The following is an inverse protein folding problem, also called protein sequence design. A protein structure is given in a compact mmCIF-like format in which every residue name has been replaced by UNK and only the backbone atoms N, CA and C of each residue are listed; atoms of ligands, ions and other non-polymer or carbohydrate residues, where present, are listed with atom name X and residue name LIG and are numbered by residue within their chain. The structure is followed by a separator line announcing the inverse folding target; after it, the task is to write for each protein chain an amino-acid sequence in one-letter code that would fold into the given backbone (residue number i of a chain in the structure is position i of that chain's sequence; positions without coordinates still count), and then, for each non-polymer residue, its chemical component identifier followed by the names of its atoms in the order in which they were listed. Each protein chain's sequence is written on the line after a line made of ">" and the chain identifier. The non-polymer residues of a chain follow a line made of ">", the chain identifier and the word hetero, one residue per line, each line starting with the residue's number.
data_IF_239019324261
#
_entry.id   IF_239019324261
#
_cell.length_a   1.000
_cell.length_b   1.000
_cell.length_c   1.000
_cell.angle_alpha   90.00
_cell.angle_beta   90.00
_cell.angle_gamma   90.00
#
_symmetry.space_group_name_H-M   'P 1'
#
loop_
_entity.id
_entity.type
_entity.pdbx_description
1 polymer ?
#
# COMPACT_ATOMS: atom_id res chain seq x y z
N UNK A 1 20.79 -3.28 -10.74
CA UNK A 1 19.32 -3.28 -9.95
C UNK A 1 18.45 -2.11 -11.37
N UNK A 2 17.88 -2.70 -12.45
CA UNK A 2 17.30 -1.19 -13.12
C UNK A 2 15.82 -0.81 -12.66
N UNK A 3 15.59 -1.20 -11.38
CA UNK A 3 14.43 -0.69 -10.72
C UNK A 3 14.60 0.65 -9.66
N UNK A 4 13.67 1.30 -9.10
CA UNK A 4 14.16 2.43 -7.94
C UNK A 4 14.85 1.57 -6.73
N UNK A 5 15.54 1.92 -6.47
CA UNK A 5 16.22 1.53 -4.92
C UNK A 5 15.85 2.59 -3.91
N UNK A 6 15.47 2.54 -2.66
CA UNK A 6 15.86 3.22 -1.50
C UNK A 6 16.25 4.39 -1.75
N UNK A 7 17.65 4.33 -2.21
CA UNK A 7 19.17 5.13 -2.19
C UNK A 7 18.43 6.60 -3.12
N UNK A 8 17.98 5.61 -4.43
CA UNK A 8 17.71 6.44 -5.55
C UNK A 8 16.39 7.11 -5.44
N UNK A 9 15.73 6.44 -4.71
CA UNK A 9 14.25 7.69 -4.16
C UNK A 9 14.38 8.93 -3.10
N UNK A 10 15.34 8.59 -2.30
CA UNK A 10 15.99 9.61 -1.37
C UNK A 10 16.73 10.49 -2.09
N UNK A 11 17.49 10.18 -2.77
CA UNK A 11 18.14 11.13 -3.69
C UNK A 11 17.14 12.33 -4.31
N UNK A 12 16.62 11.39 -5.24
CA UNK A 12 15.47 12.36 -6.24
C UNK A 12 14.49 13.00 -5.22
N UNK A 13 14.05 12.46 -4.23
CA UNK A 13 13.31 13.32 -2.99
C UNK A 13 13.93 14.41 -2.44
N UNK A 14 15.50 14.48 -2.15
CA UNK A 14 16.51 15.81 -1.83
C UNK A 14 16.49 16.69 -2.49
N UNK A 15 16.61 15.81 -3.95
CA UNK A 15 17.13 17.18 -4.87
C UNK A 15 15.54 18.04 -5.26
N UNK A 16 14.21 17.47 -5.85
CA UNK A 16 13.20 18.06 -5.18
C UNK A 16 12.99 19.15 -4.95
N UNK A 17 12.70 18.76 -3.50
CA UNK A 17 13.18 19.67 -2.21
C UNK A 17 13.88 20.27 -1.50
N UNK A 18 15.07 20.97 -1.96
CA UNK A 18 15.72 21.63 -1.74
C UNK A 18 15.81 21.88 0.27
N UNK A 19 16.92 21.01 0.82
CA UNK A 19 16.93 21.14 1.97
C UNK A 19 15.88 20.17 3.10
N UNK A 20 15.24 19.38 2.06
CA UNK A 20 14.51 18.08 2.39
C UNK A 20 15.62 17.03 2.73
N UNK A 21 15.83 16.49 3.76
CA UNK A 21 15.96 15.00 4.27
C UNK A 21 14.94 13.41 3.91
N UNK A 22 15.90 12.47 4.06
CA UNK A 22 15.15 10.83 4.36
C UNK A 22 14.18 11.13 5.08
N UNK A 23 14.57 11.79 6.74
CA UNK A 23 13.87 11.58 7.58
C UNK A 23 12.38 12.92 7.18
N UNK A 24 12.58 13.78 6.48
CA UNK A 24 11.33 14.22 5.84
C UNK A 24 10.03 13.59 5.06
N UNK A 25 11.38 12.77 4.36
CA UNK A 25 10.45 11.57 3.26
C UNK A 25 9.61 11.06 3.84
N UNK A 26 10.39 10.22 4.63
CA UNK A 26 9.59 8.88 5.99
C UNK A 26 8.18 9.38 6.74
N UNK A 27 8.51 10.65 7.01
CA UNK A 27 7.36 11.49 7.87
C UNK A 27 6.15 11.80 6.78
N UNK A 28 6.98 12.05 5.92
CA UNK A 28 5.42 12.54 4.45
C UNK A 28 5.02 11.02 4.12
N UNK A 29 5.63 9.88 4.07
CA UNK A 29 4.98 8.67 3.72
C UNK A 29 4.33 8.34 4.76
N UNK A 30 4.40 8.51 6.49
CA UNK A 30 3.78 7.81 7.45
C UNK A 30 2.02 8.83 7.40
N UNK A 31 2.59 10.01 7.19
CA UNK A 31 1.38 11.24 6.75
C UNK A 31 0.20 10.53 6.00
N UNK A 32 0.87 9.95 4.98
CA UNK A 32 -0.11 9.70 3.79
C UNK A 32 -0.98 8.30 3.87
N UNK A 33 -0.46 7.59 4.92
CA UNK A 33 -0.80 6.11 5.44
C UNK A 33 -2.15 6.09 6.02
N UNK A 34 -3.27 5.65 5.08
CA UNK A 34 -4.88 5.62 6.11
C UNK A 34 -4.86 4.46 7.31
N UNK A 35 -4.20 3.53 6.97
CA UNK A 35 -4.57 2.85 8.18
C UNK A 35 -3.22 2.30 9.36
N UNK A 36 -3.45 1.88 10.57
CA UNK A 36 -2.20 1.31 11.03
C UNK A 36 -1.69 0.24 10.82
N UNK A 37 -1.82 -0.55 10.51
CA UNK A 37 -1.46 -2.01 9.50
C UNK A 37 -0.18 -1.27 8.28
N UNK A 38 -0.90 -0.58 7.95
CA UNK A 38 -0.02 0.20 6.62
C UNK A 38 0.93 1.45 7.19
N UNK A 39 0.86 1.80 8.32
CA UNK A 39 1.79 2.13 9.04
C UNK A 39 2.96 1.27 9.71
N UNK A 40 2.51 0.41 10.46
CA UNK A 40 3.64 -1.30 10.87
C UNK A 40 4.51 -1.39 9.58
N UNK A 41 3.46 -2.18 8.50
CA UNK A 41 4.01 -2.71 7.75
C UNK A 41 5.29 -1.22 6.55
N UNK A 42 4.66 -0.13 6.61
CA UNK A 42 5.77 0.43 6.39
C UNK A 42 7.03 0.57 7.22
N UNK A 43 6.59 1.01 8.32
CA UNK A 43 7.98 1.31 9.42
C UNK A 43 8.92 -0.30 9.48
N UNK A 44 8.42 -1.42 9.44
CA UNK A 44 9.00 -2.67 9.27
C UNK A 44 9.56 -2.69 8.18
N UNK A 45 9.35 -1.86 7.34
CA UNK A 45 10.02 -1.80 5.86
C UNK A 45 11.42 -1.07 5.90
N UNK A 46 10.91 0.05 6.80
CA UNK A 46 11.87 1.31 7.26
C UNK A 46 13.23 0.62 7.82
N UNK A 47 12.63 -0.30 8.91
CA UNK A 47 13.35 -0.70 9.61
C UNK A 47 14.60 -1.60 9.05
N UNK A 48 13.86 -2.49 8.06
CA UNK A 48 14.96 -3.56 7.00
C UNK A 48 15.57 -2.85 6.05
N UNK A 49 15.16 -1.68 5.48
CA UNK A 49 16.41 -0.46 5.16
C UNK A 49 17.64 -0.57 6.20
N UNK A 50 17.21 0.12 7.05
CA UNK A 50 18.35 0.37 8.32
C UNK A 50 19.06 -0.76 8.95
N UNK A 51 18.68 -1.81 8.50
CA UNK A 51 19.28 -2.98 8.92
C UNK A 51 20.33 -3.61 7.61
N UNK A 52 19.81 -3.33 6.40
CA UNK A 52 20.43 -4.21 5.31
C UNK A 52 20.67 -2.95 4.00
N UNK A 53 20.89 -1.93 4.59
CA UNK A 53 21.19 -0.75 3.50
C UNK A 53 20.25 -0.74 2.50
N UNK A 54 20.31 0.41 1.62
CA UNK A 54 19.67 1.41 0.42
C UNK A 54 19.85 0.79 -0.21
N UNK A 55 20.23 -0.05 -1.09
CA UNK A 55 20.70 -0.58 -1.82
C UNK A 55 19.49 -1.55 -2.30
N UNK A 56 18.24 -1.56 -1.93
CA UNK A 56 17.02 -2.46 -1.97
C UNK A 56 15.77 -1.54 -2.59
N UNK A 57 15.15 -2.44 -3.21
CA UNK A 57 13.65 -2.00 -4.07
C UNK A 57 13.19 -1.23 -2.84
N UNK A 58 12.63 0.39 -3.58
CA UNK A 58 12.09 0.85 -3.04
C UNK A 58 10.75 0.80 -2.73
N UNK A 59 10.12 0.60 -1.32
CA UNK A 59 8.78 0.77 -0.75
C UNK A 59 7.87 1.88 -1.22
N UNK A 60 6.89 2.44 -2.22
CA UNK A 60 6.42 3.69 -2.66
C UNK A 60 5.15 3.64 -2.16
N UNK A 61 4.82 4.38 -0.82
CA UNK A 61 2.95 4.38 -0.60
C UNK A 61 2.30 5.14 -1.31
N UNK A 62 0.98 4.55 -1.45
CA UNK A 62 -0.51 5.06 -2.08
C UNK A 62 -0.26 5.70 -3.26
N UNK A 63 0.23 4.92 -4.09
CA UNK A 63 -0.01 5.14 -5.87
C UNK A 63 -0.84 4.54 -6.34
N UNK A 64 -1.14 5.49 -7.70
CA UNK A 64 -2.13 5.46 -8.21
C UNK A 64 -2.05 4.42 -9.66
N UNK A 65 -3.09 3.37 -9.71
CA UNK A 65 -2.81 2.85 -11.28
C UNK A 65 -2.41 3.71 -12.47
N UNK A 66 -3.60 4.30 -12.15
CA UNK A 66 -3.94 5.53 -13.53
C UNK A 66 -3.85 6.89 -12.57
N UNK A 67 -3.26 7.80 -12.98
CA UNK A 67 -3.38 9.06 -12.32
C UNK A 67 -4.67 9.96 -13.54
N UNK A 68 -5.35 10.30 -13.65
CA UNK A 68 -6.30 11.28 -14.88
C UNK A 68 -6.59 12.51 -13.65
N UNK A 69 -5.79 13.68 -13.83
CA UNK A 69 -5.96 14.87 -13.82
C UNK A 69 -7.59 15.80 -13.22
N UNK A 70 -8.42 14.79 -14.20
CA UNK A 70 -9.49 15.89 -14.27
C UNK A 70 -10.49 14.80 -13.01
N UNK A 71 -11.31 15.72 -12.32
CA UNK A 71 -12.34 15.47 -11.17
C UNK A 71 -13.23 14.69 -12.33
N UNK A 72 -13.87 14.27 -10.69
CA UNK A 72 -14.99 13.05 -11.35
C UNK A 72 -16.04 13.82 -12.04
N UNK A 73 -16.44 15.07 -11.70
CA UNK A 73 -17.23 16.08 -12.60
C UNK A 73 -16.86 16.31 -14.21
N UNK A 74 -15.66 16.54 -14.32
CA UNK A 74 -15.13 16.43 -15.71
C UNK A 74 -15.03 15.20 -16.46
N UNK A 75 -15.28 13.84 -15.73
CA UNK A 75 -14.94 12.65 -16.72
C UNK A 75 -16.84 12.27 -17.25
N UNK A 76 -16.67 12.27 -18.70
CA UNK A 76 -17.52 11.53 -19.39
C UNK A 76 -17.79 10.45 -19.24
N UNK A 77 -16.84 9.42 -18.93
CA UNK A 77 -16.88 8.12 -19.02
C UNK A 77 -16.54 7.59 -17.41
N UNK A 78 -17.25 7.03 -16.54
CA UNK A 78 -16.64 6.34 -15.36
C UNK A 78 -15.46 4.61 -15.98
N UNK A 79 -14.46 5.42 -16.62
CA UNK A 79 -13.38 4.32 -17.09
C UNK A 79 -12.58 4.08 -16.19
N UNK A 80 -12.44 3.30 -15.09
CA UNK A 80 -12.04 2.96 -13.57
C UNK A 80 -12.05 3.62 -12.79
N UNK A 81 -12.51 3.55 -11.77
CA UNK A 81 -12.26 3.61 -9.99
C UNK A 81 -10.81 4.44 -10.05
N UNK A 82 -10.61 4.96 -9.95
CA UNK A 82 -8.98 5.27 -9.32
C UNK A 82 -8.78 4.26 -7.86
N UNK A 83 -8.03 3.14 -8.73
CA UNK A 83 -7.37 2.30 -7.78
C UNK A 83 -5.58 2.75 -7.12
N UNK A 84 -5.96 3.21 -6.24
CA UNK A 84 -5.19 3.03 -5.60
C UNK A 84 -4.63 1.71 -4.40
N UNK A 85 -3.69 1.92 -4.86
CA UNK A 85 -2.19 0.94 -4.43
C UNK A 85 -1.82 1.42 -3.52
N UNK A 86 -2.11 0.53 -1.70
CA UNK A 86 -1.50 0.82 -0.79
C UNK A 86 0.32 0.96 -0.28
N UNK A 87 0.93 0.24 -1.47
CA UNK A 87 2.08 0.19 -1.47
C UNK A 87 2.88 -0.16 -3.23
N UNK A 88 3.79 -0.11 -3.49
CA UNK A 88 3.99 -0.54 -4.69
C UNK A 88 6.08 -0.51 -4.72
N UNK A 89 6.61 -1.43 -4.98
CA UNK A 89 7.89 -1.65 -5.35
C UNK A 89 8.18 -1.71 -7.28
N UNK A 90 9.44 -0.63 -7.71
CA UNK A 90 9.48 -0.90 -9.15
C UNK A 90 10.95 -1.45 -8.84
N UNK A 91 10.92 -3.19 -9.75
CA UNK A 91 11.69 -4.11 -8.72
C UNK A 91 12.86 -3.88 -10.20
N UNK A 92 12.07 -3.87 -11.48
CA UNK A 92 12.45 -3.60 -12.85
C UNK A 92 11.79 -3.17 -13.99
N UNK A 93 12.57 -2.57 -15.02
CA UNK A 93 11.45 -2.05 -15.83
C UNK A 93 9.75 -3.10 -16.50
N UNK A 94 10.18 -4.56 -16.28
CA UNK A 94 9.56 -4.76 -16.34
C UNK A 94 8.19 -5.62 -15.25
N UNK A 95 8.87 -5.38 -13.95
CA UNK A 95 8.72 -6.08 -12.76
C UNK A 95 8.20 -4.79 -11.63
N UNK A 96 6.83 -5.30 -11.62
CA UNK A 96 6.39 -4.03 -10.74
C UNK A 96 5.37 -5.03 -9.39
N UNK A 97 6.02 -4.76 -7.96
CA UNK A 97 5.09 -5.50 -7.07
C UNK A 97 4.18 -4.58 -6.54
N UNK A 98 3.30 -4.85 -5.95
CA UNK A 98 1.98 -4.32 -5.29
C UNK A 98 1.66 -4.68 -4.09
N UNK A 99 1.71 -4.30 -2.99
CA UNK A 99 1.27 -4.41 -1.67
C UNK A 99 0.07 -4.33 -1.24
N UNK A 100 -0.72 -4.80 -1.03
CA UNK A 100 -1.91 -4.19 -0.59
C UNK A 100 -2.66 -4.73 0.70
N UNK A 101 -2.89 -3.59 1.57
CA UNK A 101 -3.26 -4.36 3.23
C UNK A 101 -4.58 -3.76 3.22
N UNK A 102 -5.51 -5.23 3.31
CA UNK A 102 -6.56 -5.32 3.45
C UNK A 102 -7.52 -5.00 5.06
N UNK A 103 -8.23 -4.11 5.29
CA UNK A 103 -8.64 -4.17 6.41
C UNK A 103 -9.88 -4.68 6.35
N UNK A 104 -10.75 -4.48 7.33
CA UNK A 104 -12.46 -4.85 6.93
C UNK A 104 -13.43 -4.67 6.51
N UNK A 105 -13.13 -3.06 6.25
CA UNK A 105 -14.09 -2.16 4.89
C UNK A 105 -13.60 -3.24 3.55
N UNK A 106 -12.70 -3.65 3.11
CA UNK A 106 -12.71 -4.34 1.67
C UNK A 106 -13.77 -5.53 1.96
N UNK A 107 -13.95 -6.46 3.09
CA UNK A 107 -14.80 -7.38 2.75
C UNK A 107 -16.01 -7.50 3.43
N UNK A 108 -16.23 -6.55 4.30
CA UNK A 108 -16.90 -6.43 5.40
C UNK A 108 -18.14 -5.48 5.44
N UNK A 109 -19.44 -5.48 6.12
CA UNK A 109 -20.10 -4.06 5.69
C UNK A 109 -20.83 -4.17 7.46
N UNK A 110 -20.93 -2.76 7.78
CA UNK A 110 -21.67 -2.72 9.28
C UNK A 110 -22.84 -3.11 9.13
N UNK A 111 -23.07 -3.40 10.35
CA UNK A 111 -24.45 -3.86 10.48
C UNK A 111 -25.51 -2.34 11.20
N UNK A 112 -26.60 -2.37 10.19
CA UNK A 112 -27.30 -1.42 10.89
C UNK A 112 -28.30 -1.88 11.41
N UNK A 113 -28.08 -2.37 12.92
CA UNK A 113 -29.40 -2.44 13.41
C UNK A 113 -28.96 -1.68 15.02
N UNK A 114 -30.34 -1.06 15.08
CA UNK A 114 -30.08 -0.44 16.76
C UNK A 114 -29.82 -1.25 17.86
N UNK A 115 -29.29 -0.61 18.60
CA UNK A 115 -28.73 -1.47 19.91
C UNK A 115 -27.56 -2.47 19.52
N UNK A 116 -26.92 -2.91 18.48
CA UNK A 116 -25.66 -3.40 17.67
C UNK A 116 -24.52 -3.16 18.39
N UNK A 117 -23.47 -3.69 19.32
CA UNK A 117 -22.24 -3.70 19.03
C UNK A 117 -21.64 -3.99 18.11
N UNK A 118 -21.12 -2.62 17.04
CA UNK A 118 -20.43 -2.88 15.80
C UNK A 118 -20.32 -4.64 15.55
N UNK A 119 -21.14 -4.95 14.68
CA UNK A 119 -20.91 -6.00 14.21
C UNK A 119 -21.03 -5.88 12.87
N UNK A 120 -19.10 -6.46 12.07
CA UNK A 120 -19.31 -6.51 10.99
C UNK A 120 -19.31 -8.01 10.35
N UNK A 121 -20.52 -8.02 9.13
CA UNK A 121 -20.53 -9.02 8.20
C UNK A 121 -19.65 -9.27 7.29
N UNK A 122 -19.46 -10.65 6.91
CA UNK A 122 -18.67 -10.83 5.72
C UNK A 122 -19.83 -10.26 4.49
N UNK A 123 -19.45 -9.37 3.45
CA UNK A 123 -20.19 -8.95 2.21
C UNK A 123 -19.25 -9.68 1.09
N UNK A 124 -20.58 -10.18 0.70
CA UNK A 124 -19.67 -10.99 -1.04
C UNK A 124 -19.79 -10.11 -2.04
N UNK A 125 -20.52 -9.06 -1.94
CA UNK A 125 -20.69 -7.94 -2.90
C UNK A 125 -18.97 -7.64 -2.86
N UNK A 126 -18.72 -6.70 -1.81
CA UNK A 126 -17.21 -6.43 -1.13
C UNK A 126 -15.85 -7.24 -1.68
N UNK A 127 -16.00 -8.46 -1.03
CA UNK A 127 -15.13 -9.50 -1.43
C UNK A 127 -15.24 -10.04 -3.08
N UNK A 128 -15.97 -9.64 -3.80
CA UNK A 128 -16.28 -10.14 -5.27
C UNK A 128 -15.36 -8.51 -5.89
N UNK A 129 -15.93 -7.44 -5.21
CA UNK A 129 -14.85 -6.25 -6.15
C UNK A 129 -13.37 -6.07 -5.93
N UNK A 130 -13.31 -6.77 -4.54
CA UNK A 130 -11.68 -7.09 -3.95
C UNK A 130 -11.01 -7.81 -5.13
N UNK A 131 -11.79 -9.18 -5.26
CA UNK A 131 -11.24 -9.83 -6.25
C UNK A 131 -11.28 -9.44 -7.48
N UNK A 132 -11.86 -8.75 -8.11
CA UNK A 132 -11.63 -8.43 -9.60
C UNK A 132 -10.89 -7.03 -9.40
N UNK A 133 -11.09 -6.43 -8.38
CA UNK A 133 -9.38 -5.07 -8.62
C UNK A 133 -8.36 -5.58 -8.65
N UNK A 134 -8.34 -7.22 -7.84
CA UNK A 134 -6.90 -7.85 -7.69
C UNK A 134 -6.77 -8.17 -8.94
N UNK A 135 -7.78 -9.06 -9.90
CA UNK A 135 -7.36 -9.38 -11.07
C UNK A 135 -6.96 -8.51 -12.37
N UNK A 136 -7.67 -6.98 -12.51
CA UNK A 136 -7.38 -5.92 -12.92
C UNK A 136 -5.75 -5.39 -13.12
N UNK A 137 -5.22 -5.37 -11.40
CA UNK A 137 -4.07 -5.39 -11.71
C UNK A 137 -2.83 -6.21 -12.19
N UNK A 138 -3.35 -7.82 -11.79
CA UNK A 138 -2.61 -8.87 -12.27
C UNK A 138 -2.30 -8.83 -13.93
N UNK A 139 -3.60 -8.37 -14.32
CA UNK A 139 -3.70 -8.36 -16.16
C UNK A 139 -3.05 -6.73 -16.40
N UNK A 140 -2.76 -5.90 -15.49
CA UNK A 140 -1.94 -4.91 -16.25
C UNK A 140 -0.66 -5.14 -16.28
N UNK A 141 -0.02 -6.96 -15.28
CA UNK A 141 1.26 -6.66 -15.54
C UNK A 141 2.02 -6.42 -14.26
N UNK A 142 0.89 -6.12 -12.63
CA UNK A 142 1.43 -6.03 -11.83
C UNK A 142 1.41 -7.76 -10.83
N UNK A 143 2.56 -7.94 -10.21
CA UNK A 143 2.92 -9.09 -9.05
C UNK A 143 2.31 -8.07 -7.77
N UNK A 144 1.20 -8.62 -7.11
CA UNK A 144 0.41 -8.36 -6.43
C UNK A 144 0.03 -9.10 -5.07
N UNK A 145 0.35 -8.93 -4.20
CA UNK A 145 0.28 -9.70 -2.32
C UNK A 145 -0.56 -8.42 -1.79
N UNK A 146 -1.48 -9.63 -1.25
CA UNK A 146 -2.81 -8.86 -0.13
C UNK A 146 -2.15 -9.75 1.31
N UNK A 147 -1.96 -8.53 2.43
CA UNK A 147 -2.35 -9.10 3.73
C UNK A 147 -3.37 -8.36 4.53
N UNK A 148 -3.94 -9.56 5.16
CA UNK A 148 -5.05 -9.18 6.07
C UNK A 148 -4.88 -7.95 7.29
N UNK A 149 -5.62 -7.01 7.24
CA UNK A 149 -4.34 -6.27 8.58
C UNK A 149 -4.71 -6.41 9.89
N UNK A 150 -5.62 -7.72 9.78
CA UNK A 150 -5.46 -8.36 11.43
C UNK A 150 -3.79 -9.24 11.46
N UNK A 151 -2.94 -9.57 10.38
CA UNK A 151 -2.20 -10.15 10.19
C UNK A 151 -1.08 -9.33 11.04
N UNK A 152 -1.00 -7.85 11.14
CA UNK A 152 -0.19 -7.16 11.94
C UNK A 152 -0.46 -6.52 13.08
N UNK A 153 -1.90 -7.43 13.76
CA UNK A 153 -2.07 -7.75 14.95
C UNK A 153 -2.36 -8.62 15.72
N UNK A 154 -1.54 -9.88 14.96
CA UNK A 154 -1.72 -11.06 16.20
C UNK A 154 -0.32 -10.76 16.53
N UNK A 155 0.21 -10.56 18.39
CA UNK A 155 0.76 -10.33 18.52
C UNK A 155 1.56 -9.49 19.19
N UNK A 156 2.23 -9.13 20.16
CA UNK A 156 3.18 -7.94 21.07
C UNK A 156 4.42 -9.10 20.70
N UNK A 157 4.08 -10.34 19.97
CA UNK A 157 5.72 -10.88 20.29
C UNK A 157 6.46 -11.12 18.47
N UNK A 158 5.24 -10.47 17.67
CA UNK A 158 6.14 -10.61 15.76
C UNK A 158 7.13 -9.70 15.61
N UNK A 159 8.37 -9.98 15.68
CA UNK A 159 9.41 -9.38 15.33
C UNK A 159 9.20 -8.61 14.00
N UNK A 160 9.43 -6.75 13.55
CA UNK A 160 9.21 -6.72 12.82
C UNK A 160 9.89 -7.30 11.10
N UNK A 161 10.72 -8.11 11.53
CA UNK A 161 11.80 -8.98 10.76
C UNK A 161 10.48 -10.22 9.85
N UNK A 162 10.06 -10.77 10.97
CA UNK A 162 9.09 -11.79 10.52
C UNK A 162 7.70 -11.38 9.61
N UNK A 163 7.13 -10.21 9.67
CA UNK A 163 6.32 -9.50 9.10
C UNK A 163 6.56 -9.30 7.35
N UNK A 164 8.10 -9.28 7.28
CA UNK A 164 8.62 -9.24 6.17
C UNK A 164 9.45 -10.55 5.31
N UNK A 165 9.82 -11.09 6.05
CA UNK A 165 10.10 -12.59 5.83
C UNK A 165 8.56 -13.43 5.79
N UNK A 166 7.53 -13.41 5.69
CA UNK A 166 6.01 -13.61 5.30
C UNK A 166 5.74 -13.02 3.75
N UNK A 167 6.18 -12.52 2.87
CA UNK A 167 5.80 -11.56 1.61
C UNK A 167 6.91 -12.16 0.99
#
# INVERSE_FOLDING_TARGET
>A
MNGISWEVLVKWYEQLNQGNTEKQMITMFDNCLDSKAERLFCKAYISYVAAHGKDIPALIPQVYMYYDPKTKAQREWQIFEHQKMDFMMIISPSQRVVFEIDGYQHYAEDAEAPGSNHKHYASPIRYAEMMKAHREMSLAGYDVYRFGGREFWVNDYTSEEEIIRAG
#
